data_IF_403916269821
#
_entry.id   IF_403916269821
#
_cell.length_a   1.000
_cell.length_b   1.000
_cell.length_c   1.000
_cell.angle_alpha   90.00
_cell.angle_beta   90.00
_cell.angle_gamma   90.00
#
_symmetry.space_group_name_H-M   'P 1'
#
loop_
_entity.id
_entity.type
_entity.pdbx_description
1 polymer ?
#
# COMPACT_ATOMS: atom_id res chain seq x y z
N UNK A 1 -4.26 -6.15 22.00
CA UNK A 1 -3.97 -4.86 22.38
C UNK A 1 -4.54 -3.93 21.62
N UNK A 2 -5.31 -2.99 22.02
CA UNK A 2 -6.06 -1.97 21.25
C UNK A 2 -5.40 -0.96 20.92
N UNK A 3 -4.21 -0.48 21.43
CA UNK A 3 -3.48 0.57 21.03
C UNK A 3 -2.64 -0.25 19.99
N UNK A 4 -1.83 -1.22 19.60
CA UNK A 4 -1.33 -1.22 18.64
C UNK A 4 -1.78 -1.60 17.43
N UNK A 5 -3.19 -1.52 17.15
CA UNK A 5 -4.35 -1.38 16.08
C UNK A 5 -4.31 0.12 15.77
N UNK A 6 -4.54 0.80 16.39
CA UNK A 6 -4.73 2.03 16.76
C UNK A 6 -3.66 3.08 16.05
N UNK A 7 -2.56 2.63 16.64
CA UNK A 7 -1.42 2.94 15.84
C UNK A 7 -0.88 2.41 14.72
N UNK A 8 -0.83 1.32 14.48
CA UNK A 8 -0.91 0.84 12.93
C UNK A 8 -1.70 1.25 12.20
N UNK A 9 -2.89 1.69 12.20
CA UNK A 9 -4.06 2.72 11.29
C UNK A 9 -3.34 4.15 11.28
N UNK A 10 -2.95 4.65 12.37
CA UNK A 10 -2.40 5.82 12.05
C UNK A 10 -1.25 5.79 11.14
N UNK A 11 -0.26 4.88 10.98
CA UNK A 11 0.55 4.73 10.80
C UNK A 11 0.54 4.42 9.15
N UNK A 12 -0.43 3.85 8.94
CA UNK A 12 -1.18 3.62 7.58
C UNK A 12 -1.99 5.07 7.09
N UNK A 13 -2.58 5.29 7.62
CA UNK A 13 -3.15 6.48 6.96
C UNK A 13 -2.49 8.02 6.53
N UNK A 14 -0.82 8.20 7.44
CA UNK A 14 -0.12 8.61 6.80
C UNK A 14 0.99 8.17 5.86
N UNK A 15 1.28 7.20 5.71
CA UNK A 15 2.24 6.61 5.04
C UNK A 15 0.98 6.57 3.44
N UNK A 16 0.12 6.23 3.50
CA UNK A 16 -1.04 6.11 2.19
C UNK A 16 -0.74 7.22 1.88
N UNK A 17 -1.21 8.80 2.19
CA UNK A 17 -1.14 10.16 1.60
C UNK A 17 0.29 10.47 1.38
N UNK A 18 1.63 10.14 2.03
CA UNK A 18 2.53 10.04 1.14
C UNK A 18 2.57 9.42 -0.18
N UNK A 19 1.78 8.31 -0.37
CA UNK A 19 2.06 7.22 -1.51
C UNK A 19 1.35 7.96 -2.25
N UNK A 20 0.38 8.55 -2.00
CA UNK A 20 -1.09 9.11 -2.92
C UNK A 20 -0.27 10.58 -3.96
N UNK A 21 0.81 11.10 -3.32
CA UNK A 21 1.53 12.50 -3.45
C UNK A 21 3.55 12.26 -3.38
N UNK A 22 3.59 10.65 -4.16
CA UNK A 22 5.38 10.36 -3.63
C UNK A 22 6.10 11.47 -4.00
N UNK A 23 7.19 11.15 -3.13
CA UNK A 23 8.61 11.66 -2.82
C UNK A 23 9.08 11.51 -4.97
N UNK A 24 9.65 12.71 -5.32
CA UNK A 24 10.47 12.70 -6.34
C UNK A 24 11.44 11.83 -6.08
N UNK A 25 12.76 11.48 -5.40
CA UNK A 25 13.28 11.03 -5.09
C UNK A 25 13.41 9.34 -5.13
N UNK A 26 14.17 9.09 -5.63
CA UNK A 26 14.07 7.21 -6.00
C UNK A 26 14.23 6.71 -4.32
N UNK A 27 15.38 7.59 -3.83
CA UNK A 27 15.87 6.77 -2.16
C UNK A 27 14.77 7.28 -1.21
N UNK A 28 14.07 8.19 -1.58
CA UNK A 28 13.06 8.47 -0.62
C UNK A 28 11.71 7.57 -0.71
N UNK A 29 11.18 7.21 -1.79
CA UNK A 29 10.62 6.72 -2.38
C UNK A 29 10.52 5.22 -2.00
N UNK A 30 11.52 4.49 -2.35
CA UNK A 30 11.85 3.47 -1.78
C UNK A 30 11.44 3.11 -0.68
N UNK A 31 12.45 3.62 0.28
CA UNK A 31 12.23 3.66 1.81
C UNK A 31 10.72 3.93 2.43
N UNK A 32 9.77 5.15 1.49
CA UNK A 32 8.33 5.16 1.93
C UNK A 32 8.10 3.62 1.30
N UNK A 33 8.18 2.86 0.35
CA UNK A 33 7.59 1.63 0.20
C UNK A 33 7.78 0.23 0.71
N UNK A 34 9.17 0.49 1.04
CA UNK A 34 10.06 -0.77 2.06
C UNK A 34 8.80 -0.31 3.09
N UNK A 35 8.91 0.89 4.39
CA UNK A 35 7.79 1.20 5.33
C UNK A 35 6.58 0.83 5.10
N UNK A 36 5.94 0.73 3.45
CA UNK A 36 4.51 0.67 3.32
C UNK A 36 4.17 -0.89 3.46
N UNK A 37 5.20 -1.16 2.66
CA UNK A 37 5.17 -3.32 2.88
C UNK A 37 5.37 -3.79 4.52
N UNK A 38 6.19 -2.97 5.11
CA UNK A 38 6.17 -3.77 6.50
C UNK A 38 5.37 -3.00 7.26
N UNK A 39 4.23 -2.17 6.85
CA UNK A 39 3.08 -1.80 7.63
C UNK A 39 1.78 -3.15 6.94
N UNK A 40 1.61 -3.25 5.77
CA UNK A 40 0.89 -3.91 4.98
C UNK A 40 1.07 -5.11 5.36
N UNK A 41 1.89 -5.73 5.48
CA UNK A 41 2.06 -7.25 6.16
C UNK A 41 1.77 -7.94 7.56
N UNK A 42 1.74 -6.52 8.23
CA UNK A 42 1.43 -6.94 9.96
C UNK A 42 -0.45 -6.74 9.51
N UNK A 43 -0.89 -6.59 8.77
CA UNK A 43 -2.80 -6.37 8.85
C UNK A 43 -2.89 -7.60 8.34
N UNK A 44 -4.04 -8.35 8.91
CA UNK A 44 -4.35 -9.61 8.90
C UNK A 44 -5.70 -9.50 7.59
N UNK A 45 -6.05 -10.52 7.03
CA UNK A 45 -6.45 -10.45 5.86
C UNK A 45 -8.16 -10.48 6.41
N UNK A 46 -9.47 -10.13 6.06
CA UNK A 46 -10.86 -9.86 6.59
C UNK A 46 -10.48 -8.65 7.57
N UNK A 47 -10.08 -7.66 7.62
CA UNK A 47 -9.27 -6.74 8.40
C UNK A 47 -11.20 -5.89 8.49
N UNK A 48 -10.89 -5.19 9.65
CA UNK A 48 -12.26 -4.67 9.36
C UNK A 48 -12.33 -3.09 8.90
N UNK A 49 -13.92 -2.86 9.00
CA UNK A 49 -13.98 -1.63 8.05
C UNK A 49 -13.35 -0.54 8.44
N UNK A 50 -13.05 0.24 9.56
CA UNK A 50 -12.11 1.00 9.91
C UNK A 50 -10.79 0.74 9.74
N UNK A 51 -10.00 -0.21 9.62
CA UNK A 51 -8.93 -0.86 8.94
C UNK A 51 -8.78 -0.77 7.26
N UNK A 52 -9.84 -1.11 6.81
CA UNK A 52 -10.22 -1.49 5.21
C UNK A 52 -9.82 0.15 4.80
N UNK A 53 -11.13 1.06 5.33
CA UNK A 53 -10.77 2.92 5.17
C UNK A 53 -9.30 3.51 5.36
N UNK A 54 -8.50 2.66 5.95
CA UNK A 54 -7.31 3.12 6.23
C UNK A 54 -6.37 2.83 4.90
N UNK A 55 -6.52 1.68 4.27
CA UNK A 55 -6.03 0.87 3.11
C UNK A 55 -6.91 1.76 1.58
N UNK A 56 -7.61 2.47 1.69
CA UNK A 56 -8.37 2.95 0.71
C UNK A 56 -7.31 4.03 -0.74
N UNK A 57 -6.61 5.06 0.18
CA UNK A 57 -4.88 5.43 -0.55
C UNK A 57 -4.24 4.90 -1.39
N UNK A 58 -4.09 3.50 -0.72
CA UNK A 58 -3.20 2.91 -1.34
C UNK A 58 -3.80 2.10 -2.42
N UNK A 59 -4.75 1.62 -2.80
CA UNK A 59 -5.51 1.05 -3.69
C UNK A 59 -5.49 1.82 -5.16
N UNK A 60 -5.33 3.24 -5.09
CA UNK A 60 -5.05 4.08 -6.30
C UNK A 60 -3.87 4.03 -6.32
N UNK A 61 -2.96 4.78 -5.25
CA UNK A 61 -1.94 4.90 -5.30
C UNK A 61 -0.65 4.26 -5.99
N UNK A 62 -0.79 2.40 -5.76
CA UNK A 62 -0.41 1.59 -6.11
C UNK A 62 0.00 1.45 -7.56
N UNK A 63 -1.46 1.32 -8.49
CA UNK A 63 -1.44 0.61 -9.54
C UNK A 63 -1.54 2.30 -10.40
N UNK A 64 -1.13 3.99 -10.09
CA UNK A 64 -1.05 4.75 -10.59
C UNK A 64 0.34 4.81 -11.68
N UNK A 65 0.45 5.14 -12.72
CA UNK A 65 0.98 5.14 -13.82
C UNK A 65 2.80 5.76 -13.29
N UNK A 66 2.46 6.66 -12.19
CA UNK A 66 3.58 7.12 -11.61
C UNK A 66 4.34 6.15 -10.25
N UNK A 67 4.00 5.28 -10.23
CA UNK A 67 4.74 4.08 -9.24
C UNK A 67 4.81 3.22 -9.98
N UNK A 68 3.68 2.51 -11.20
CA UNK A 68 3.42 1.01 -11.57
C UNK A 68 4.88 1.24 -12.70
N UNK A 69 4.85 2.56 -13.62
CA UNK A 69 5.65 2.60 -14.52
C UNK A 69 7.15 3.03 -14.23
N UNK A 70 7.44 3.21 -12.61
CA UNK A 70 8.00 3.67 -12.64
C UNK A 70 10.24 3.36 -13.63
N UNK A 71 10.70 4.08 -13.33
CA UNK A 71 12.04 3.76 -14.42
C UNK A 71 12.74 2.83 -13.54
N UNK A 72 13.09 3.05 -12.31
CA UNK A 72 14.07 2.08 -11.20
C UNK A 72 13.82 1.03 -10.77
N UNK A 73 14.38 -0.05 -11.22
CA UNK A 73 13.54 -1.39 -11.11
C UNK A 73 13.51 -1.98 -9.59
N UNK A 74 14.20 -1.36 -8.35
CA UNK A 74 13.99 -1.66 -7.31
C UNK A 74 12.46 -0.96 -6.71
N UNK A 75 12.56 0.33 -7.02
CA UNK A 75 11.37 0.89 -7.19
C UNK A 75 9.81 -0.15 -7.25
N UNK A 76 10.18 -0.81 -8.79
CA UNK A 76 8.86 -1.77 -9.16
C UNK A 76 8.59 -2.69 -8.51
N UNK A 77 9.88 -3.27 -8.16
CA UNK A 77 9.93 -5.00 -7.17
C UNK A 77 8.96 -4.19 -5.74
N UNK A 78 9.57 -2.87 -4.98
CA UNK A 78 8.45 -2.85 -4.01
C UNK A 78 7.37 -2.34 -4.28
N UNK A 79 7.06 -1.66 -5.14
CA UNK A 79 5.70 -1.43 -5.47
C UNK A 79 4.54 -2.74 -5.63
N UNK A 80 5.56 -4.09 -6.64
CA UNK A 80 4.41 -5.22 -6.86
C UNK A 80 4.76 -5.63 -5.35
N UNK A 81 5.12 -5.64 -4.29
CA UNK A 81 5.61 -6.63 -3.25
C UNK A 81 4.58 -5.89 -2.36
N UNK A 82 3.76 -4.65 -2.33
CA UNK A 82 2.73 -3.90 -1.86
C UNK A 82 1.77 -4.01 -2.38
N UNK A 83 1.74 -4.40 -3.75
CA UNK A 83 0.61 -4.88 -4.25
C UNK A 83 0.05 -6.60 -3.92
N UNK A 84 1.09 -7.52 -3.51
CA UNK A 84 0.95 -8.63 -3.05
C UNK A 84 0.44 -8.60 -1.96
N UNK A 85 0.71 -7.44 -1.32
CA UNK A 85 0.06 -7.66 0.55
C UNK A 85 -1.10 -7.36 0.19
N UNK A 86 -1.85 -6.04 -0.32
CA UNK A 86 -2.98 -5.72 -0.78
C UNK A 86 -4.05 -6.99 -0.98
N UNK A 87 -3.54 -7.36 -2.04
CA UNK A 87 -3.75 -8.35 -2.35
C UNK A 87 -4.57 -9.29 -1.49
N UNK A 88 -3.51 -10.04 -0.64
CA UNK A 88 -3.37 -10.67 0.59
C UNK A 88 -4.80 -10.48 1.48
N UNK A 89 -4.67 -9.00 2.04
CA UNK A 89 -5.22 -8.31 2.83
C UNK A 89 -6.89 -8.51 2.29
N UNK A 90 -7.39 -8.38 1.00
CA UNK A 90 -8.47 -8.06 0.87
C UNK A 90 -9.12 -9.25 0.12
N UNK A 91 -8.31 -10.55 -0.24
CA UNK A 91 -8.56 -12.03 -0.24
C UNK A 91 -9.31 -12.57 0.87
N UNK A 92 -10.54 -13.54 0.03
CA UNK A 92 -11.03 -13.56 -0.85
C UNK A 92 -11.47 -12.26 -2.17
N UNK A 93 -12.10 -11.27 -1.28
CA UNK A 93 -12.84 -10.09 -2.38
C UNK A 93 -11.19 -9.81 -2.95
N UNK A 94 -11.28 -9.14 -4.52
CA UNK A 94 -10.60 -8.26 -5.31
C UNK A 94 -10.63 -7.08 -4.71
N UNK A 95 -9.66 -7.00 -4.35
CA UNK A 95 -9.82 -5.10 -4.31
C UNK A 95 -9.85 -4.54 -5.48
N UNK A 96 -9.62 -4.70 -6.46
CA UNK A 96 -9.09 -4.28 -8.50
C UNK A 96 -10.22 -4.71 -8.93
N UNK A 97 -10.79 -4.20 -10.10
CA UNK A 97 -11.56 -4.50 -11.37
C UNK A 97 -10.60 -5.15 -12.25
N UNK A 98 -10.83 -5.78 -13.24
CA UNK A 98 -10.49 -5.87 -14.23
C UNK A 98 -9.30 -5.26 -15.03
N UNK A 99 -10.20 -4.08 -15.38
CA UNK A 99 -9.73 -2.90 -16.03
C UNK A 99 -8.58 -2.40 -15.25
N UNK A 100 -8.73 -2.55 -14.21
CA UNK A 100 -7.17 -1.98 -13.07
C UNK A 100 -5.98 -2.89 -13.24
N UNK A 101 -6.06 -4.41 -13.65
CA UNK A 101 -5.47 -5.06 -13.69
C UNK A 101 -4.91 -5.83 -14.65
N UNK A 102 -4.49 -4.72 -15.64
CA UNK A 102 -4.25 -4.63 -17.15
C UNK A 102 -2.47 -5.00 -17.39
#
# INVERSE_FOLDING_TARGET
MACDENLLKSKLIEAGKRLADPPSSVDELFKLLTRVEGFLSMVKQACNPSMQAALSPYLNALVADKLLRHSDQDVKVAVASCIIEITRIFAPEVPYDDARMK
#
